data_IF_370155770307
#
_entry.id   IF_370155770307
#
_cell.length_a   1.000
_cell.length_b   1.000
_cell.length_c   1.000
_cell.angle_alpha   90.00
_cell.angle_beta   90.00
_cell.angle_gamma   90.00
#
_symmetry.space_group_name_H-M   'P 1'
#
loop_
_entity.id
_entity.type
_entity.pdbx_description
1 polymer ?
#
# COMPACT_ATOMS: atom_id res chain seq x y z
N UNK A 1 11.00 0.95 -2.02
CA UNK A 1 11.82 1.70 -1.36
C UNK A 1 11.81 2.82 -0.26
N UNK A 2 12.99 2.20 0.89
CA UNK A 2 12.78 2.41 2.22
C UNK A 2 14.22 3.19 2.43
N UNK A 3 13.68 4.43 3.26
CA UNK A 3 14.74 5.61 3.47
C UNK A 3 14.66 5.95 4.80
N UNK A 4 15.80 5.07 5.42
CA UNK A 4 15.87 5.69 7.17
C UNK A 4 17.68 5.42 7.06
N UNK A 5 18.38 5.46 6.33
CA UNK A 5 20.12 5.67 6.54
C UNK A 5 20.60 6.55 6.81
N UNK A 6 21.05 7.11 7.86
CA UNK A 6 21.68 8.65 8.35
C UNK A 6 22.63 8.01 9.54
N UNK A 7 24.44 7.79 9.39
CA UNK A 7 25.06 7.37 9.84
C UNK A 7 25.14 8.17 11.50
N UNK A 8 25.09 7.93 12.67
CA UNK A 8 25.22 8.46 13.81
C UNK A 8 24.99 8.20 15.52
N UNK A 9 23.92 6.74 15.60
CA UNK A 9 23.06 6.12 16.13
C UNK A 9 24.39 5.10 17.22
N UNK A 10 25.20 5.54 18.36
CA UNK A 10 25.95 4.51 18.99
C UNK A 10 25.87 2.79 19.35
N UNK A 11 26.13 1.81 18.42
CA UNK A 11 25.92 0.56 18.67
C UNK A 11 25.02 -0.02 19.50
N UNK A 12 25.07 0.66 20.51
CA UNK A 12 23.47 -0.01 21.91
C UNK A 12 22.55 0.78 21.79
N UNK A 13 21.92 1.71 20.53
CA UNK A 13 21.26 2.33 20.63
C UNK A 13 19.85 2.27 18.94
N UNK A 14 21.24 1.51 18.51
CA UNK A 14 20.54 1.43 16.80
C UNK A 14 19.05 0.47 16.76
N UNK A 15 18.15 0.35 16.12
CA UNK A 15 17.00 -0.25 16.16
C UNK A 15 17.36 -1.65 15.24
N UNK A 16 16.68 -2.55 15.43
CA UNK A 16 17.33 -3.96 15.20
C UNK A 16 17.06 -3.60 13.58
N UNK A 17 16.13 -3.17 12.70
CA UNK A 17 16.22 -2.83 11.60
C UNK A 17 17.58 -2.06 10.83
N UNK A 18 17.74 -0.91 11.78
CA UNK A 18 18.91 -0.06 11.54
C UNK A 18 20.28 -1.39 11.04
N UNK A 19 20.33 -2.00 12.34
CA UNK A 19 21.42 -3.32 12.16
C UNK A 19 21.60 -3.99 11.66
N UNK A 20 19.82 -4.43 10.50
CA UNK A 20 19.85 -5.59 9.35
C UNK A 20 20.20 -4.73 8.23
N UNK A 21 19.95 -3.50 8.17
CA UNK A 21 20.22 -2.82 6.94
C UNK A 21 22.29 -2.59 7.13
N UNK A 22 22.39 -2.20 8.29
CA UNK A 22 24.16 -2.57 8.05
C UNK A 22 24.64 -3.49 7.70
N UNK A 23 24.18 -4.69 8.07
CA UNK A 23 24.59 -5.93 7.63
C UNK A 23 24.54 -5.85 6.28
N UNK A 24 23.33 -5.91 5.89
CA UNK A 24 22.95 -5.64 4.11
C UNK A 24 24.03 -5.51 3.44
N UNK A 25 24.59 -3.39 3.93
CA UNK A 25 25.45 -2.99 3.55
C UNK A 25 26.95 -3.78 3.89
N UNK A 26 27.23 -4.27 4.84
CA UNK A 26 28.50 -4.95 4.87
C UNK A 26 28.81 -6.28 4.33
N UNK A 27 27.60 -6.68 4.06
CA UNK A 27 27.82 -8.23 3.57
C UNK A 27 27.80 -8.06 2.00
N UNK A 28 27.23 -7.11 1.46
CA UNK A 28 27.32 -6.51 -0.11
C UNK A 28 28.85 -5.79 -0.88
N UNK A 29 29.63 -5.17 0.55
CA UNK A 29 30.75 -4.89 0.73
C UNK A 29 31.52 -5.52 0.28
N UNK A 30 31.28 -7.08 0.88
CA UNK A 30 32.46 -8.44 1.39
C UNK A 30 32.24 -9.13 0.26
N UNK A 31 31.08 -8.78 -0.98
CA UNK A 31 31.21 -9.37 -2.43
C UNK A 31 32.64 -9.25 -3.47
N UNK A 32 33.21 -8.08 -3.07
CA UNK A 32 34.27 -8.23 -3.67
C UNK A 32 34.30 -7.49 -4.82
N UNK A 33 32.54 -7.00 -4.96
CA UNK A 33 32.74 -5.56 -6.36
C UNK A 33 32.31 -4.30 -5.81
N UNK A 34 33.48 -3.57 -6.25
CA UNK A 34 32.67 -1.91 -5.67
C UNK A 34 31.53 -1.17 -5.40
N UNK A 35 30.86 -0.86 -4.50
CA UNK A 35 29.93 -0.94 -3.90
C UNK A 35 29.53 0.55 -4.11
N UNK A 36 28.58 1.43 -4.00
CA UNK A 36 28.29 2.90 -3.88
C UNK A 36 27.01 2.82 -3.09
N UNK A 37 27.19 2.71 -1.63
CA UNK A 37 25.92 2.97 -0.99
C UNK A 37 25.16 4.42 -0.71
N UNK A 38 24.05 4.50 -1.27
CA UNK A 38 23.30 5.98 -1.15
C UNK A 38 22.29 5.85 -0.20
N UNK A 39 22.65 6.80 1.06
CA UNK A 39 21.75 6.91 1.74
C UNK A 39 20.89 7.57 2.28
N UNK A 40 19.24 8.02 2.19
CA UNK A 40 18.78 8.83 2.30
C UNK A 40 17.93 9.15 3.57
N UNK A 41 17.52 10.03 4.12
CA UNK A 41 16.69 10.29 5.00
C UNK A 41 15.25 10.28 4.92
N UNK A 42 14.29 10.69 5.16
CA UNK A 42 12.63 10.25 4.90
C UNK A 42 12.78 11.05 3.33
N UNK A 43 12.38 9.85 2.12
CA UNK A 43 11.66 10.23 0.82
C UNK A 43 10.36 10.45 0.80
N UNK A 44 10.51 12.07 0.46
CA UNK A 44 8.81 12.49 -0.30
C UNK A 44 8.42 12.02 -1.59
N UNK A 45 7.45 11.44 -1.69
CA UNK A 45 7.48 10.77 -3.30
C UNK A 45 6.01 9.82 -2.77
N UNK A 46 5.63 9.23 -3.93
CA UNK A 46 4.47 8.06 -3.89
C UNK A 46 5.13 6.79 -3.58
N UNK A 47 4.47 6.28 -2.35
CA UNK A 47 4.97 4.54 -2.39
C UNK A 47 6.58 4.81 -1.74
N UNK A 48 6.54 6.10 -0.90
CA UNK A 48 7.95 5.97 0.47
C UNK A 48 6.80 6.00 1.56
N UNK A 49 7.49 4.52 2.73
CA UNK A 49 6.74 4.27 3.42
C UNK A 49 6.28 5.58 4.98
N UNK A 50 7.73 6.06 4.76
CA UNK A 50 7.64 7.09 5.92
C UNK A 50 6.75 8.24 5.36
N UNK A 51 6.21 8.81 4.21
CA UNK A 51 5.54 9.88 3.50
C UNK A 51 3.97 9.34 3.92
N UNK A 52 3.44 7.86 3.34
CA UNK A 52 2.10 7.08 3.21
C UNK A 52 1.60 6.89 4.74
N UNK A 53 2.79 6.57 5.59
CA UNK A 53 2.39 6.85 7.02
C UNK A 53 1.77 8.42 7.38
N UNK A 54 2.57 9.66 7.12
CA UNK A 54 2.29 10.43 7.34
C UNK A 54 1.33 11.11 6.92
N UNK A 55 1.20 10.89 5.52
CA UNK A 55 -0.43 10.84 4.85
C UNK A 55 -1.25 11.06 5.45
N UNK A 56 -1.33 9.10 5.67
CA UNK A 56 -2.19 8.46 6.63
C UNK A 56 -2.54 8.39 7.85
N UNK A 57 -1.77 9.06 8.49
CA UNK A 57 -2.28 9.63 10.02
C UNK A 57 -3.03 10.92 10.06
N UNK A 58 -2.53 12.05 8.65
CA UNK A 58 -3.37 13.32 8.44
C UNK A 58 -4.62 13.46 7.72
N UNK A 59 -5.14 12.12 6.93
CA UNK A 59 -6.40 11.83 6.12
C UNK A 59 -7.25 11.00 6.89
N UNK A 60 -6.47 10.23 7.86
CA UNK A 60 -7.39 9.26 8.88
C UNK A 60 -7.91 9.59 9.94
N UNK A 61 -6.78 10.05 10.41
CA UNK A 61 -7.24 10.83 12.21
C UNK A 61 -7.57 12.27 12.25
N UNK A 62 -8.91 12.33 12.83
CA UNK A 62 -9.29 13.46 13.44
C UNK A 62 -8.55 14.46 14.32
N UNK A 63 -7.55 13.95 15.08
CA UNK A 63 -6.42 14.54 16.21
C UNK A 63 -5.17 13.51 16.41
N UNK A 64 -4.14 14.63 15.94
CA UNK A 64 -3.02 14.02 15.50
C UNK A 64 -2.39 14.30 17.18
N UNK A 65 -2.01 12.96 17.34
CA UNK A 65 -1.11 12.94 19.10
C UNK A 65 0.11 12.35 19.31
N UNK A 66 0.91 13.15 18.27
CA UNK A 66 2.23 12.78 18.19
C UNK A 66 3.14 12.79 20.07
N UNK A 67 3.74 11.54 19.67
CA UNK A 67 4.81 11.63 21.15
C UNK A 67 6.04 12.93 20.89
N UNK A 68 6.76 12.97 22.01
CA UNK A 68 7.15 14.30 21.97
C UNK A 68 8.23 14.27 21.29
N UNK A 69 9.19 13.01 20.82
CA UNK A 69 10.40 12.80 19.99
C UNK A 69 9.74 12.90 18.42
N UNK A 70 8.71 13.95 18.28
CA UNK A 70 8.33 14.39 16.96
C UNK A 70 9.16 15.54 16.83
N UNK A 71 9.77 15.89 17.38
CA UNK A 71 10.86 17.34 17.51
C UNK A 71 12.37 16.74 16.79
N UNK A 72 12.49 15.36 16.65
CA UNK A 72 13.75 14.83 16.43
C UNK A 72 13.29 15.89 14.70
N UNK A 73 14.69 16.25 14.04
CA UNK A 73 15.21 16.94 12.94
C UNK A 73 15.75 15.60 11.93
N UNK A 74 15.18 16.35 10.50
CA UNK A 74 15.68 15.02 8.97
C UNK A 74 15.83 16.16 7.79
N UNK A 75 16.54 15.88 7.02
CA UNK A 75 16.65 16.47 5.53
C UNK A 75 15.78 15.23 4.50
N UNK A 76 14.22 15.53 4.68
CA UNK A 76 14.07 15.07 3.89
C UNK A 76 14.34 15.38 2.25
N UNK A 77 13.73 14.13 1.60
CA UNK A 77 14.52 14.53 0.26
C UNK A 77 13.31 13.64 -0.69
N UNK A 78 13.03 14.95 -1.77
CA UNK A 78 12.15 14.30 -2.64
C UNK A 78 12.25 13.12 -3.72
N UNK A 79 11.36 12.35 -4.27
CA UNK A 79 11.97 11.26 -4.60
C UNK A 79 12.65 11.38 -6.09
N UNK A 80 11.93 12.49 -6.86
CA UNK A 80 12.30 12.51 -8.06
C UNK A 80 14.01 12.79 -7.77
N UNK A 81 14.48 13.56 -6.93
CA UNK A 81 15.96 14.31 -6.61
C UNK A 81 16.81 13.21 -6.65
N UNK A 82 16.02 12.14 -5.50
CA UNK A 82 16.80 10.52 -5.41
C UNK A 82 17.08 10.09 -6.68
N UNK A 83 15.97 10.01 -7.56
CA UNK A 83 15.81 8.81 -8.81
C UNK A 83 17.12 9.77 -9.70
N UNK A 84 16.97 11.37 -9.62
CA UNK A 84 18.70 11.72 -10.17
C UNK A 84 19.42 11.28 -10.26
N UNK A 85 20.09 11.20 -8.66
CA UNK A 85 21.24 10.94 -7.87
C UNK A 85 21.27 9.27 -8.72
N UNK A 86 20.54 8.60 -8.20
CA UNK A 86 20.90 7.15 -8.48
C UNK A 86 21.17 7.07 -9.91
N UNK A 87 20.34 7.48 -10.84
CA UNK A 87 20.66 7.31 -12.48
C UNK A 87 22.03 8.33 -12.94
N UNK A 88 22.20 9.47 -12.08
CA UNK A 88 23.29 9.71 -12.57
C UNK A 88 24.67 9.10 -11.64
N UNK A 89 24.72 8.65 -10.97
CA UNK A 89 25.75 7.38 -10.44
C UNK A 89 26.74 6.23 -11.34
N UNK A 90 25.47 6.09 -12.27
CA UNK A 90 25.44 5.08 -13.44
C UNK A 90 27.28 5.80 -14.14
N UNK A 91 27.37 6.81 -14.29
CA UNK A 91 28.28 8.04 -14.92
C UNK A 91 29.36 8.39 -14.12
N UNK A 92 29.43 8.11 -12.76
CA UNK A 92 30.61 7.75 -11.60
C UNK A 92 30.74 7.00 -11.16
N UNK A 93 31.29 5.62 -12.03
CA UNK A 93 31.67 4.55 -11.46
C UNK A 93 33.10 4.80 -10.41
N UNK A 94 33.09 3.92 -8.86
CA UNK A 94 33.93 4.35 -8.46
C UNK A 94 34.68 2.61 -8.19
N UNK A 95 36.26 2.97 -8.00
CA UNK A 95 37.19 1.66 -7.89
C UNK A 95 36.95 1.07 -6.60
N UNK A 96 36.52 2.08 -5.57
CA UNK A 96 36.30 1.12 -4.13
C UNK A 96 35.05 1.56 -3.51
N UNK A 97 34.60 1.02 -2.56
CA UNK A 97 33.34 0.90 -1.74
C UNK A 97 33.21 2.79 -1.39
N UNK A 98 32.57 3.16 -1.54
CA UNK A 98 31.68 4.70 -0.93
C UNK A 98 30.53 5.03 -0.33
N UNK A 99 30.00 5.20 0.78
CA UNK A 99 28.99 5.82 0.98
C UNK A 99 28.54 7.27 0.58
N UNK A 100 27.85 7.52 0.60
CA UNK A 100 27.26 9.09 -0.15
C UNK A 100 25.61 9.27 0.04
N UNK A 101 25.58 9.91 1.46
CA UNK A 101 23.99 10.45 1.77
C UNK A 101 23.57 11.49 0.96
N UNK A 102 22.27 11.83 0.90
CA UNK A 102 20.99 12.26 0.37
C UNK A 102 20.22 13.29 1.33
N UNK A 103 20.34 14.52 0.91
CA UNK A 103 19.72 14.97 1.96
C UNK A 103 18.76 15.95 1.06
N UNK A 104 17.51 16.38 1.61
CA UNK A 104 16.79 17.60 0.58
C UNK A 104 17.31 19.15 0.92
N UNK A 105 16.41 20.13 0.69
CA UNK A 105 16.80 21.74 0.89
C UNK A 105 17.00 21.97 2.05
N UNK A 106 15.88 21.21 2.93
CA UNK A 106 15.17 21.97 4.26
C UNK A 106 15.69 20.74 5.20
N UNK A 107 15.94 21.43 6.34
CA UNK A 107 15.92 20.70 8.03
C UNK A 107 14.82 20.59 8.62
N UNK A 108 13.93 20.14 8.97
CA UNK A 108 12.59 19.67 9.36
C UNK A 108 12.36 18.86 10.00
N UNK A 109 11.90 19.51 11.19
CA UNK A 109 11.50 18.30 12.55
C UNK A 109 10.45 17.25 11.70
N UNK A 110 9.77 16.23 12.34
CA UNK A 110 8.73 15.39 12.21
C UNK A 110 7.55 16.26 12.42
N UNK A 111 7.41 17.09 13.34
CA UNK A 111 6.42 18.37 13.72
C UNK A 111 5.78 19.09 12.24
N UNK A 112 7.46 19.66 12.10
CA UNK A 112 7.08 21.06 10.74
C UNK A 112 6.41 20.17 9.54
N UNK A 113 7.16 18.77 9.51
CA UNK A 113 6.84 18.03 8.00
C UNK A 113 4.85 18.02 8.10
N UNK A 114 4.78 17.46 9.49
CA UNK A 114 3.28 17.26 9.77
C UNK A 114 2.22 18.81 9.16
N UNK A 115 2.75 19.78 9.54
CA UNK A 115 2.25 21.16 10.06
C UNK A 115 2.29 21.41 8.12
N UNK A 116 3.13 21.27 7.43
CA UNK A 116 3.55 21.73 6.27
C UNK A 116 3.02 20.62 5.48
N UNK A 117 2.66 19.68 5.58
CA UNK A 117 1.57 18.42 5.15
C UNK A 117 0.49 18.93 5.03
N UNK A 118 -0.06 18.99 6.49
CA UNK A 118 -1.45 20.02 6.25
C UNK A 118 -1.80 21.17 6.07
N UNK A 119 -1.09 21.88 5.39
CA UNK A 119 -0.78 23.55 5.02
C UNK A 119 -1.40 23.08 3.57
N UNK A 120 -0.53 22.14 2.87
CA UNK A 120 -0.70 21.76 1.45
C UNK A 120 -1.38 21.00 1.21
N UNK A 121 -1.83 20.14 2.00
CA UNK A 121 -3.15 19.53 1.63
C UNK A 121 -4.61 19.78 2.10
N UNK A 122 -4.20 20.33 2.77
CA UNK A 122 -5.79 21.69 2.66
C UNK A 122 -6.09 21.18 4.36
N UNK A 123 -5.99 20.22 4.85
CA UNK A 123 -6.17 19.67 6.06
C UNK A 123 -5.97 20.01 7.30
N UNK A 124 -7.39 20.39 8.42
CA UNK A 124 -6.83 20.94 9.45
C UNK A 124 -7.19 19.69 10.61
N UNK A 125 -5.82 19.32 11.23
CA UNK A 125 -5.75 18.49 12.56
C UNK A 125 -5.21 19.01 13.67
N UNK A 126 -5.76 19.41 14.67
CA UNK A 126 -4.83 19.66 16.45
C UNK A 126 -4.32 18.48 16.42
N UNK A 127 -2.76 18.72 16.77
CA UNK A 127 -1.85 18.35 16.90
C UNK A 127 -1.63 18.54 18.06
N UNK A 128 -1.01 17.50 19.06
CA UNK A 128 -1.64 17.51 20.49
C UNK A 128 -0.37 16.54 21.19
N UNK A 129 0.82 17.06 21.50
CA UNK A 129 1.97 15.93 21.55
C UNK A 129 1.65 15.57 22.95
N UNK A 130 1.30 14.37 23.27
CA UNK A 130 1.20 13.49 24.14
C UNK A 130 2.64 12.45 24.62
N UNK A 131 2.66 12.46 25.98
CA UNK A 131 3.95 11.69 26.80
C UNK A 131 3.77 10.28 27.30
N UNK A 132 3.45 9.55 25.90
CA UNK A 132 3.03 8.01 26.11
C UNK A 132 4.82 7.88 25.74
N UNK A 133 5.51 6.58 26.14
CA UNK A 133 6.72 5.89 26.06
C UNK A 133 6.41 5.05 24.28
N UNK A 134 7.31 4.84 23.84
CA UNK A 134 7.07 4.09 22.36
C UNK A 134 6.73 2.97 22.55
N UNK A 135 6.96 2.01 23.31
CA UNK A 135 6.53 1.09 24.10
C UNK A 135 5.12 0.72 24.41
N UNK A 136 4.35 1.96 24.24
CA UNK A 136 3.01 1.30 24.20
C UNK A 136 2.33 1.99 22.82
N UNK A 137 2.94 2.33 21.63
CA UNK A 137 2.48 2.34 20.46
C UNK A 137 2.14 0.86 20.06
N UNK A 138 0.97 0.44 19.80
CA UNK A 138 0.38 -0.66 19.53
C UNK A 138 1.25 -0.85 18.23
N UNK A 139 1.57 -1.88 17.56
CA UNK A 139 1.62 -2.17 16.13
C UNK A 139 0.63 -2.95 15.55
N UNK A 140 -0.40 -3.08 16.25
CA UNK A 140 -1.76 -3.18 16.03
C UNK A 140 -2.52 -1.63 15.64
N UNK A 141 -2.31 -0.78 16.56
CA UNK A 141 -3.12 1.08 16.07
C UNK A 141 -2.17 1.24 14.96
N UNK A 142 -0.67 0.94 14.71
CA UNK A 142 -0.10 1.47 13.42
C UNK A 142 -1.03 0.56 12.03
N UNK A 143 -1.02 -0.65 11.96
CA UNK A 143 -1.98 -1.52 11.53
C UNK A 143 -2.71 -1.45 10.88
N UNK A 144 -3.95 -0.44 11.89
CA UNK A 144 -4.94 0.20 11.60
C UNK A 144 -5.36 1.26 11.29
N UNK A 145 -4.16 2.26 11.37
CA UNK A 145 -4.35 3.41 10.97
C UNK A 145 -3.41 4.05 9.78
N UNK A 146 -2.16 3.44 9.25
CA UNK A 146 -1.50 2.95 8.12
C UNK A 146 -1.78 1.77 7.29
N UNK A 147 -1.56 2.00 6.12
CA UNK A 147 -1.74 0.75 5.22
C UNK A 147 -0.16 0.12 4.96
N UNK A 148 0.78 1.17 5.81
CA UNK A 148 2.43 0.59 5.37
C UNK A 148 2.45 -0.80 6.23
N UNK A 149 2.90 -1.72 5.82
CA UNK A 149 3.11 -2.96 6.43
C UNK A 149 3.97 -2.85 8.09
N UNK A 150 3.08 -3.71 8.98
CA UNK A 150 3.38 -2.87 10.37
C UNK A 150 5.18 -2.92 11.00
N UNK A 151 5.77 -4.22 9.99
CA UNK A 151 7.17 -3.88 10.22
C UNK A 151 8.02 -3.19 10.09
N UNK A 152 7.54 -2.40 8.94
CA UNK A 152 8.30 -1.01 8.24
C UNK A 152 7.75 -0.09 9.36
N UNK A 153 6.57 0.21 10.06
CA UNK A 153 5.82 1.45 10.31
C UNK A 153 6.24 1.26 12.10
N UNK A 154 7.10 -0.12 12.36
CA UNK A 154 7.78 -0.45 13.66
C UNK A 154 9.08 0.23 13.65
N UNK A 155 9.98 -0.01 12.34
CA UNK A 155 10.96 0.19 12.05
C UNK A 155 11.10 1.81 11.75
N UNK A 156 10.09 2.24 10.97
CA UNK A 156 10.25 3.74 11.00
C UNK A 156 10.39 4.83 12.33
N UNK A 157 9.15 4.03 13.68
CA UNK A 157 8.93 4.58 15.03
C UNK A 157 10.19 5.11 15.68
N UNK A 158 11.11 3.53 15.65
CA UNK A 158 12.15 3.52 16.14
C UNK A 158 12.88 4.53 15.77
N UNK A 159 13.39 4.88 14.36
CA UNK A 159 14.20 6.07 13.67
C UNK A 159 13.95 6.83 14.15
N UNK A 160 12.50 7.11 14.22
CA UNK A 160 12.17 9.04 15.13
C UNK A 160 13.01 9.27 16.23
N UNK A 161 13.61 8.52 16.88
CA UNK A 161 14.45 8.92 18.17
C UNK A 161 15.65 10.25 18.17
N UNK A 162 16.08 10.11 17.26
CA UNK A 162 17.17 10.93 16.92
C UNK A 162 17.40 11.79 15.87
N UNK A 163 17.99 13.13 15.67
CA UNK A 163 18.30 13.52 14.66
C UNK A 163 18.77 13.06 13.34
N UNK A 164 18.69 12.75 11.93
CA UNK A 164 19.03 12.10 11.65
C UNK A 164 19.26 13.53 10.73
N UNK A 165 20.21 14.06 10.34
CA UNK A 165 20.88 15.27 9.32
C UNK A 165 21.93 14.53 8.38
N UNK A 166 21.62 14.12 7.08
CA UNK A 166 22.24 13.63 6.64
C UNK A 166 23.84 14.68 6.05
N UNK A 167 24.96 14.38 5.57
CA UNK A 167 25.96 14.87 4.70
C UNK A 167 25.72 14.94 3.32
N UNK A 168 25.50 15.39 2.27
CA UNK A 168 25.18 15.47 1.45
C UNK A 168 26.32 16.52 0.35
N UNK A 169 27.16 16.55 0.66
CA UNK A 169 28.44 17.40 0.36
C UNK A 169 29.40 17.33 -0.88
N UNK A 170 29.12 15.81 -0.75
CA UNK A 170 30.12 14.77 -1.20
C UNK A 170 28.67 14.33 -2.88
N UNK A 171 27.85 14.02 -2.25
CA UNK A 171 26.97 13.74 -3.94
C UNK A 171 26.72 14.92 -4.31
N UNK A 172 26.59 16.06 -3.65
CA UNK A 172 26.10 17.52 -4.39
C UNK A 172 27.17 17.65 -5.30
N UNK A 173 28.35 17.70 -5.07
CA UNK A 173 29.72 17.97 -5.14
C UNK A 173 29.82 16.98 -6.85
N UNK A 174 29.58 15.62 -6.61
CA UNK A 174 29.67 14.66 -8.00
C UNK A 174 28.51 15.08 -9.00
N UNK A 175 27.39 15.16 -8.11
CA UNK A 175 26.22 15.32 -9.21
C UNK A 175 25.11 16.72 -8.78
N UNK A 176 25.47 17.65 -9.39
CA UNK A 176 24.76 18.87 -9.05
C UNK A 176 23.42 18.66 -9.69
N UNK A 177 22.37 19.09 -8.49
CA UNK A 177 20.86 19.50 -9.18
C UNK A 177 20.34 20.45 -8.37
N UNK A 178 19.39 20.63 -9.18
CA UNK A 178 18.07 21.78 -8.48
C UNK A 178 17.23 21.12 -7.16
N UNK A 179 17.63 21.10 -5.79
CA UNK A 179 17.04 20.12 -4.95
C UNK A 179 15.04 20.58 -4.78
N UNK A 180 13.98 19.62 -5.25
CA UNK A 180 12.58 20.18 -4.61
C UNK A 180 12.23 20.50 -3.22
N UNK A 181 11.69 21.73 -2.54
CA UNK A 181 11.44 21.89 -1.30
C UNK A 181 10.41 20.94 -0.54
N UNK A 182 10.48 20.89 0.52
CA UNK A 182 9.32 19.82 1.15
C UNK A 182 8.22 20.11 0.38
N UNK A 183 7.49 21.34 0.52
CA UNK A 183 6.28 21.75 0.03
C UNK A 183 5.81 21.40 -1.05
N UNK A 184 6.83 21.87 -2.33
CA UNK A 184 6.48 21.05 -3.44
C UNK A 184 6.69 19.83 -4.05
N UNK A 185 7.57 18.95 -3.31
CA UNK A 185 7.60 17.41 -3.37
C UNK A 185 6.26 17.11 -2.65
N UNK A 186 5.69 17.76 -1.79
CA UNK A 186 4.11 17.06 -1.70
C UNK A 186 2.81 17.55 -2.49
N UNK A 187 3.01 18.63 -2.78
CA UNK A 187 2.31 19.30 -3.87
C UNK A 187 2.44 18.40 -5.16
N UNK A 188 3.89 17.99 -5.46
CA UNK A 188 3.91 17.09 -6.89
C UNK A 188 3.05 15.65 -6.80
N UNK A 189 3.64 15.31 -5.58
CA UNK A 189 3.44 13.85 -5.10
C UNK A 189 1.95 13.84 -5.00
N UNK A 190 0.73 14.55 -4.11
CA UNK A 190 -0.71 14.59 -3.98
C UNK A 190 -1.30 14.61 -5.71
N UNK A 191 -0.68 15.29 -6.86
CA UNK A 191 -1.35 15.58 -8.17
C UNK A 191 -0.54 14.73 -8.76
N UNK A 192 -0.05 13.92 -8.53
CA UNK A 192 0.50 12.28 -9.20
C UNK A 192 -0.13 11.29 -8.48
N UNK A 193 -0.94 11.26 -7.39
CA UNK A 193 -1.53 10.58 -6.72
C UNK A 193 -3.11 10.40 -7.15
N UNK A 194 -3.29 11.43 -7.67
CA UNK A 194 -4.58 11.60 -8.80
C UNK A 194 -4.64 10.63 -10.06
N UNK A 195 -3.42 10.03 -10.35
CA UNK A 195 -3.34 9.76 -11.89
C UNK A 195 -2.87 8.25 -11.09
N UNK A 196 -2.75 7.92 -10.67
CA UNK A 196 -2.75 6.52 -9.57
C UNK A 196 -3.58 5.09 -10.15
N UNK A 197 -4.98 5.86 -10.46
CA UNK A 197 -6.14 5.22 -9.96
C UNK A 197 -5.81 4.48 -11.84
N UNK A 198 -5.52 5.61 -12.74
CA UNK A 198 -5.20 5.42 -14.03
C UNK A 198 -3.83 4.09 -14.22
N UNK A 199 -3.70 2.92 -13.46
CA UNK A 199 -3.27 2.21 -13.52
C UNK A 199 -3.65 0.92 -13.89
N UNK A 200 -2.42 -0.27 -13.93
CA UNK A 200 -2.87 -1.63 -14.57
C UNK A 200 -4.11 -2.61 -13.41
N UNK A 201 -3.79 -2.05 -12.18
CA UNK A 201 -4.52 -2.68 -10.92
C UNK A 201 -5.60 -2.00 -11.09
N UNK A 202 -6.20 -1.53 -11.86
CA UNK A 202 -7.43 -0.50 -12.22
C UNK A 202 -8.08 -0.99 -13.07
N UNK A 203 -7.85 -1.49 -14.36
CA UNK A 203 -7.65 -1.80 -15.53
C UNK A 203 -7.78 -0.74 -16.68
N UNK A 204 -7.32 0.36 -15.75
CA UNK A 204 -7.68 2.00 -16.62
C UNK A 204 -9.41 2.44 -16.44
N UNK A 205 -9.84 1.30 -15.61
CA UNK A 205 -11.65 1.55 -15.52
C UNK A 205 -12.22 3.36 -14.98
N UNK A 206 -12.99 3.57 -16.07
CA UNK A 206 -13.58 5.37 -15.86
C UNK A 206 -14.39 5.31 -14.81
N UNK A 207 -14.98 4.23 -13.58
CA UNK A 207 -15.66 4.50 -13.30
C UNK A 207 -14.81 3.96 -11.71
N UNK A 208 -13.79 3.33 -11.79
CA UNK A 208 -12.96 3.72 -10.96
C UNK A 208 -12.59 4.96 -11.04
N UNK A 209 -11.71 5.62 -11.86
CA UNK A 209 -11.41 6.76 -11.55
C UNK A 209 -12.15 7.85 -11.25
N UNK A 210 -13.18 7.87 -11.42
CA UNK A 210 -14.50 9.12 -11.57
C UNK A 210 -15.08 8.64 -9.54
N UNK A 211 -14.35 7.75 -9.34
CA UNK A 211 -15.10 7.09 -7.65
C UNK A 211 -13.15 8.04 -7.11
N UNK A 212 -12.02 7.42 -7.39
CA UNK A 212 -10.95 8.07 -6.49
C UNK A 212 -11.12 9.16 -6.03
N UNK A 213 -10.64 9.10 -4.30
CA UNK A 213 -9.98 10.57 -3.79
C UNK A 213 -9.07 10.47 -3.67
N UNK A 214 -8.05 10.99 -3.67
CA UNK A 214 -6.69 11.49 -3.28
C UNK A 214 -6.34 11.41 -2.04
N UNK A 215 -7.27 11.48 -1.54
CA UNK A 215 -7.71 11.27 0.59
C UNK A 215 -7.50 9.49 0.63
N UNK A 216 -7.84 8.47 -0.26
CA UNK A 216 -7.26 7.31 -0.44
C UNK A 216 -5.87 7.01 -0.14
N UNK A 217 -5.45 6.18 1.12
CA UNK A 217 -4.56 5.49 1.44
C UNK A 217 -3.94 4.90 -0.09
N UNK A 218 -2.46 5.05 -0.63
CA UNK A 218 -1.87 4.66 -2.01
C UNK A 218 -1.54 3.61 -1.31
N UNK A 219 -1.47 2.95 -0.47
CA UNK A 219 -1.59 0.81 0.05
C UNK A 219 -2.74 0.70 0.32
N UNK A 220 -3.02 -0.23 -0.16
CA UNK A 220 -4.87 -0.90 0.35
C UNK A 220 -4.48 -1.32 1.22
N UNK A 221 -5.17 -1.69 1.92
CA UNK A 221 -5.70 -2.98 2.84
C UNK A 221 -5.56 -3.88 2.22
N UNK A 222 -5.69 -4.96 2.94
CA UNK A 222 -6.31 -6.49 2.05
C UNK A 222 -6.44 -7.67 3.35
N UNK A 223 -7.81 -8.45 2.78
CA UNK A 223 -7.95 -9.64 3.23
C UNK A 223 -8.45 -10.84 2.23
N UNK A 224 -7.59 -11.89 2.45
CA UNK A 224 -7.77 -13.09 1.38
C UNK A 224 -7.16 -14.20 1.74
N UNK A 225 -7.54 -15.03 0.83
CA UNK A 225 -6.80 -16.35 1.65
C UNK A 225 -6.68 -17.39 0.18
N UNK A 226 -5.27 -18.07 -0.05
CA UNK A 226 -4.81 -18.51 -0.80
C UNK A 226 -5.05 -20.29 -0.52
N UNK A 227 -6.04 -20.84 -1.68
CA UNK A 227 -6.02 -22.21 -1.44
C UNK A 227 -5.26 -22.99 -3.07
N UNK A 228 -4.43 -24.19 -2.41
CA UNK A 228 -3.95 -24.82 -3.34
C UNK A 228 -4.60 -25.86 -3.49
N UNK A 229 -4.66 -26.82 -5.24
CA UNK A 229 -5.52 -27.64 -6.03
C UNK A 229 -4.75 -28.25 -6.95
N UNK A 230 -4.94 -29.34 -7.17
CA UNK A 230 -4.89 -30.20 -8.29
C UNK A 230 -5.22 -30.03 -9.41
N UNK A 231 -6.60 -29.29 -9.71
CA UNK A 231 -7.40 -29.09 -10.80
C UNK A 231 -6.64 -27.66 -11.60
N UNK A 232 -6.94 -27.86 -13.14
CA UNK A 232 -6.22 -27.40 -14.24
C UNK A 232 -6.73 -26.21 -14.18
N UNK A 233 -5.61 -25.26 -14.89
CA UNK A 233 -6.01 -23.87 -14.73
C UNK A 233 -7.46 -22.98 -15.45
N UNK A 234 -7.68 -24.05 -16.24
CA UNK A 234 -8.94 -23.91 -16.80
C UNK A 234 -10.13 -24.08 -16.34
N UNK A 235 -10.61 -25.37 -15.54
CA UNK A 235 -10.95 -25.45 -15.04
C UNK A 235 -11.33 -24.36 -13.77
N UNK A 236 -10.38 -24.01 -13.28
CA UNK A 236 -10.49 -22.91 -12.21
C UNK A 236 -11.17 -21.59 -13.10
N UNK A 237 -10.24 -21.45 -14.04
CA UNK A 237 -11.07 -20.00 -14.91
C UNK A 237 -12.46 -20.32 -15.44
N UNK A 238 -13.10 -21.19 -15.40
CA UNK A 238 -14.48 -21.75 -16.08
C UNK A 238 -15.17 -21.53 -14.38
N UNK A 239 -14.99 -22.11 -13.07
CA UNK A 239 -15.42 -22.16 -11.95
C UNK A 239 -15.57 -20.44 -11.58
N UNK A 240 -14.31 -19.51 -11.67
CA UNK A 240 -14.40 -18.19 -11.40
C UNK A 240 -15.45 -17.13 -12.05
N UNK A 241 -15.47 -17.96 -13.67
CA UNK A 241 -16.61 -17.05 -14.41
C UNK A 241 -17.72 -17.31 -13.68
N UNK A 242 -18.29 -18.43 -13.34
CA UNK A 242 -19.67 -18.40 -12.73
C UNK A 242 -20.22 -17.58 -11.91
N UNK A 243 -19.38 -16.80 -10.86
CA UNK A 243 -19.90 -15.79 -9.90
C UNK A 243 -21.06 -15.23 -10.72
N UNK A 244 -21.81 -14.98 -9.82
CA UNK A 244 -23.20 -14.74 -9.78
C UNK A 244 -24.44 -15.60 -10.25
N UNK A 245 -24.21 -16.89 -11.16
CA UNK A 245 -24.84 -17.86 -11.11
C UNK A 245 -25.32 -18.32 -10.15
N UNK A 246 -25.68 -19.42 -10.44
CA UNK A 246 -26.39 -20.82 -9.45
C UNK A 246 -25.98 -20.89 -7.93
N UNK A 247 -24.56 -20.97 -8.14
CA UNK A 247 -23.23 -21.17 -6.71
C UNK A 247 -23.83 -19.22 -5.88
N UNK A 248 -23.94 -18.46 -6.47
CA UNK A 248 -24.09 -16.69 -5.92
C UNK A 248 -22.31 -16.58 -6.00
N UNK A 249 -22.23 -16.09 -5.14
CA UNK A 249 -20.38 -15.90 -4.68
C UNK A 249 -19.68 -17.02 -4.31
N UNK A 250 -19.93 -18.39 -4.44
CA UNK A 250 -19.56 -19.25 -3.77
C UNK A 250 -19.67 -20.16 -2.65
N UNK A 251 -19.71 -19.24 -1.13
CA UNK A 251 -19.83 -18.67 -0.62
C UNK A 251 -20.15 -17.99 0.39
N UNK A 252 -20.52 -18.26 1.63
CA UNK A 252 -21.57 -16.80 2.27
C UNK A 252 -22.84 -16.58 2.17
N UNK A 253 -23.31 -16.26 1.39
CA UNK A 253 -24.54 -15.80 0.10
C UNK A 253 -25.47 -15.32 1.26
N UNK A 254 -25.44 -15.38 1.77
CA UNK A 254 -26.17 -14.56 3.37
C UNK A 254 -25.79 -13.55 3.37
N UNK A 255 -24.30 -13.49 3.93
CA UNK A 255 -23.72 -12.50 4.51
C UNK A 255 -23.91 -11.25 3.03
N UNK A 256 -23.78 -11.55 1.70
CA UNK A 256 -23.61 -10.92 1.07
C UNK A 256 -24.72 -9.99 0.47
N UNK A 257 -26.22 -10.83 0.63
CA UNK A 257 -27.52 -10.52 0.34
C UNK A 257 -27.62 -9.45 1.43
N UNK A 258 -27.70 -9.84 2.86
CA UNK A 258 -27.54 -8.80 4.17
C UNK A 258 -26.72 -7.71 3.83
N UNK A 259 -25.63 -6.97 3.09
CA UNK A 259 -25.00 -6.29 2.67
C UNK A 259 -25.53 -5.66 1.57
N UNK A 260 -26.45 -6.39 0.60
CA UNK A 260 -26.75 -5.96 -0.08
C UNK A 260 -28.13 -5.39 0.00
N UNK A 261 -28.74 -5.42 1.04
CA UNK A 261 -30.21 -5.07 1.99
C UNK A 261 -29.63 -3.74 2.46
N UNK A 262 -28.83 -3.85 2.88
CA UNK A 262 -28.17 -2.63 3.41
C UNK A 262 -28.16 -1.52 3.07
N UNK A 263 -27.52 -1.64 1.73
CA UNK A 263 -27.03 -0.63 0.76
C UNK A 263 -28.41 -0.19 0.14
N UNK A 264 -29.33 -0.94 -0.08
CA UNK A 264 -30.61 -0.49 -0.99
C UNK A 264 -31.38 0.24 0.11
N UNK A 265 -31.28 0.01 1.13
CA UNK A 265 -31.88 0.94 2.66
C UNK A 265 -31.78 2.30 2.30
N UNK A 266 -30.26 2.36 1.84
CA UNK A 266 -29.34 3.76 1.71
C UNK A 266 -30.03 4.09 0.50
N UNK A 267 -30.96 3.82 -0.55
CA UNK A 267 -31.64 4.03 -1.34
C UNK A 267 -30.46 4.28 -2.58
N UNK A 268 -29.23 3.31 -2.40
CA UNK A 268 -28.75 2.79 -3.86
C UNK A 268 -29.19 2.10 -4.65
N UNK A 269 -29.28 1.96 -5.84
CA UNK A 269 -30.13 1.25 -6.81
C UNK A 269 -29.07 0.38 -7.70
N UNK A 270 -28.14 -0.88 -7.23
CA UNK A 270 -27.20 -1.30 -8.67
C UNK A 270 -27.83 -2.47 -9.05
N UNK A 271 -27.47 -2.85 -9.93
CA UNK A 271 -27.52 -3.70 -10.94
C UNK A 271 -27.88 -5.09 -10.32
N UNK A 272 -28.44 -5.73 -10.70
CA UNK A 272 -29.06 -7.12 -10.23
C UNK A 272 -29.00 -8.68 -11.37
N UNK A 273 -28.10 -9.63 -10.67
CA UNK A 273 -27.79 -10.53 -11.74
C UNK A 273 -26.62 -10.41 -12.35
N UNK A 274 -26.61 -11.27 -13.50
CA UNK A 274 -24.98 -11.66 -13.81
C UNK A 274 -25.40 -11.24 -15.45
N UNK A 275 -24.51 -10.90 -16.56
CA UNK A 275 -24.55 -11.14 -17.82
C UNK A 275 -24.88 -12.62 -18.16
N UNK A 276 -25.71 -12.88 -19.30
CA UNK A 276 -25.92 -13.92 -19.65
C UNK A 276 -25.03 -14.88 -20.55
N UNK A 277 -23.58 -14.84 -20.91
CA UNK A 277 -22.34 -15.17 -21.36
C UNK A 277 -21.88 -15.86 -20.13
N UNK A 278 -21.36 -16.86 -20.72
CA UNK A 278 -20.37 -17.79 -19.84
C UNK A 278 -19.21 -16.67 -19.25
N UNK A 279 -18.25 -16.58 -19.94
CA UNK A 279 -17.31 -15.56 -19.13
C UNK A 279 -17.43 -14.54 -19.51
N UNK A 280 -17.25 -13.85 -18.08
CA UNK A 280 -16.89 -12.12 -17.72
C UNK A 280 -16.39 -11.88 -18.74
N UNK A 281 -16.55 -10.62 -19.38
CA UNK A 281 -15.64 -9.49 -19.58
C UNK A 281 -15.70 -8.18 -18.76
N UNK A 282 -14.36 -7.07 -19.37
CA UNK A 282 -13.94 -6.11 -18.87
C UNK A 282 -15.63 -5.09 -19.30
N UNK A 283 -16.36 -4.28 -17.86
CA UNK A 283 -17.64 -3.53 -17.63
C UNK A 283 -18.45 -4.33 -17.56
N UNK A 284 -18.80 -5.89 -17.33
CA UNK A 284 -19.90 -6.36 -17.09
C UNK A 284 -20.06 -6.28 -15.72
N UNK A 285 -21.44 -6.69 -15.50
CA UNK A 285 -21.85 -6.09 -14.13
C UNK A 285 -22.60 -7.60 -13.37
N UNK A 286 -21.63 -7.59 -12.34
CA UNK A 286 -22.60 -9.49 -11.23
C UNK A 286 -22.65 -8.29 -10.17
N UNK A 287 -24.34 -8.12 -9.75
CA UNK A 287 -25.11 -8.27 -9.08
C UNK A 287 -24.12 -6.08 -8.80
N UNK A 288 -24.02 -6.20 -7.34
CA UNK A 288 -23.33 -4.79 -7.23
C UNK A 288 -21.62 -5.16 -7.60
N UNK A 289 -20.97 -5.51 -8.36
CA UNK A 289 -20.21 -5.57 -8.61
C UNK A 289 -19.52 -5.16 -10.26
N UNK A 290 -18.31 -4.68 -10.59
CA UNK A 290 -18.47 -4.26 -12.12
C UNK A 290 -16.98 -4.65 -12.45
N UNK A 291 -16.75 -5.71 -13.29
CA UNK A 291 -15.69 -6.29 -14.22
C UNK A 291 -14.52 -5.71 -14.35
N UNK A 292 -13.62 -5.15 -14.11
CA UNK A 292 -12.58 -4.25 -14.52
C UNK A 292 -11.13 -4.92 -15.51
N UNK A 293 -11.10 -5.70 -14.78
CA UNK A 293 -10.19 -6.91 -15.39
C UNK A 293 -10.28 -8.37 -15.50
N UNK A 294 -9.79 -8.78 -16.47
CA UNK A 294 -9.76 -10.22 -17.06
C UNK A 294 -8.70 -10.45 -18.14
N UNK A 295 -8.09 -11.22 -17.44
CA UNK A 295 -6.88 -11.90 -17.73
C UNK A 295 -6.93 -13.43 -17.90
N UNK A 296 -7.78 -14.12 -19.38
CA UNK A 296 -7.47 -15.78 -19.16
C UNK A 296 -6.52 -16.38 -18.55
N UNK A 297 -7.30 -17.19 -17.24
CA UNK A 297 -6.29 -18.33 -17.00
C UNK A 297 -5.31 -17.41 -15.93
N UNK A 298 -5.41 -16.07 -15.59
CA UNK A 298 -4.49 -15.84 -14.59
C UNK A 298 -5.28 -14.50 -13.62
N UNK A 299 -6.49 -13.75 -13.90
CA UNK A 299 -6.88 -13.04 -13.00
C UNK A 299 -8.27 -12.35 -13.60
N UNK A 300 -9.01 -12.74 -12.79
CA UNK A 300 -10.24 -11.56 -12.86
C UNK A 300 -10.76 -10.64 -11.70
N UNK A 301 -10.90 -9.26 -11.60
CA UNK A 301 -11.16 -8.23 -10.72
C UNK A 301 -12.43 -7.54 -11.21
N UNK A 302 -13.03 -7.29 -9.98
CA UNK A 302 -13.86 -7.03 -9.47
C UNK A 302 -14.30 -5.25 -8.90
N UNK A 303 -14.61 -4.50 -9.38
CA UNK A 303 -14.95 -3.14 -8.66
C UNK A 303 -15.94 -2.99 -7.75
N UNK A 304 -16.13 -3.16 -6.66
CA UNK A 304 -16.55 -2.80 -5.61
C UNK A 304 -17.94 -1.83 -6.14
N UNK A 305 -18.92 -2.30 -6.33
CA UNK A 305 -19.84 -0.95 -6.41
C UNK A 305 -20.75 -0.35 -5.89
N UNK A 306 -20.77 -1.28 -4.23
CA UNK A 306 -21.64 -0.48 -3.70
C UNK A 306 -21.18 1.26 -2.32
N UNK A 307 -22.10 1.56 -2.11
CA UNK A 307 -22.27 2.53 -1.13
C UNK A 307 -20.97 2.17 0.02
N UNK A 308 -19.80 2.75 0.00
CA UNK A 308 -19.26 2.46 1.51
C UNK A 308 -18.04 3.88 1.38
N UNK A 309 -17.61 4.14 2.55
CA UNK A 309 -16.31 5.57 3.10
C UNK A 309 -15.12 4.46 1.76
N UNK A 310 -14.88 4.32 0.66
CA UNK A 310 -13.71 3.91 0.58
C UNK A 310 -13.72 3.31 -1.08
N UNK A 311 -12.78 3.02 -1.60
CA UNK A 311 -12.97 1.92 -2.60
C UNK A 311 -12.63 0.99 -2.52
N UNK A 312 -12.78 -0.16 -3.14
CA UNK A 312 -12.48 -2.03 -3.19
C UNK A 312 -12.46 -2.42 -4.97
N UNK A 313 -12.00 -3.36 -4.66
CA UNK A 313 -11.72 -4.17 -5.45
C UNK A 313 -11.62 -5.79 -4.76
N UNK A 314 -12.58 -6.47 -5.69
CA UNK A 314 -12.38 -7.85 -5.17
C UNK A 314 -11.58 -8.52 -6.97
N UNK A 315 -10.27 -9.40 -6.44
CA UNK A 315 -9.58 -10.28 -7.03
C UNK A 315 -9.36 -11.73 -7.09
N UNK A 316 -9.54 -12.38 -7.94
CA UNK A 316 -9.24 -13.73 -8.35
C UNK A 316 -7.56 -14.15 -9.06
N UNK A 317 -7.00 -14.30 -8.67
CA UNK A 317 -5.69 -14.20 -9.48
C UNK A 317 -5.23 -16.34 -9.13
N UNK A 318 -5.05 -16.69 -10.30
CA UNK A 318 -4.58 -18.13 -10.34
C UNK A 318 -2.95 -18.17 -10.57
N UNK A 319 -2.74 -19.43 -9.83
CA UNK A 319 -0.98 -19.30 -10.08
C UNK A 319 -0.80 -20.82 -10.42
N UNK A 320 -0.11 -21.07 -11.18
CA UNK A 320 0.31 -21.97 -11.81
C UNK A 320 2.05 -22.42 -11.57
N UNK A 321 2.17 -23.96 -10.54
CA UNK A 321 2.94 -23.86 -9.60
C UNK A 321 3.85 -25.30 -10.09
N UNK A 322 3.58 -25.48 -11.49
CA UNK A 322 3.29 -26.91 -12.62
C UNK A 322 2.67 -28.31 -11.22
N UNK A 323 3.43 -28.49 -10.49
CA UNK A 323 2.65 -30.04 -9.88
C UNK A 323 0.93 -29.41 -9.28
N UNK A 324 1.24 -28.21 -9.18
CA UNK A 324 -0.68 -27.59 -8.27
C UNK A 324 -1.00 -25.93 -8.90
N UNK A 325 -1.61 -25.88 -8.81
CA UNK A 325 -2.39 -24.50 -9.01
C UNK A 325 -2.65 -23.95 -8.03
N UNK A 326 -2.95 -23.00 -7.46
CA UNK A 326 -3.08 -21.63 -6.08
C UNK A 326 -3.98 -20.81 -7.13
N UNK A 327 -5.25 -20.75 -6.76
CA UNK A 327 -6.39 -19.61 -6.44
C UNK A 327 -5.90 -18.49 -5.03
N UNK A 328 -5.92 -17.38 -5.34
CA UNK A 328 -5.66 -16.25 -4.83
C UNK A 328 -7.55 -15.34 -4.57
N UNK A 329 -7.77 -15.72 -3.47
CA UNK A 329 -9.16 -15.04 -3.58
C UNK A 329 -8.57 -13.74 -2.18
N UNK A 330 -8.90 -12.23 -3.27
CA UNK A 330 -8.87 -11.50 -1.64
C UNK A 330 -9.31 -9.76 -2.38
N UNK A 331 -9.80 -8.97 -1.35
CA UNK A 331 -10.66 -8.48 -1.16
C UNK A 331 -9.08 -6.84 -0.75
N UNK A 332 -9.38 -6.16 -2.09
CA UNK A 332 -8.45 -4.79 -1.70
C UNK A 332 -8.92 -3.51 -1.28
N UNK A 333 -8.79 -3.12 -0.58
CA UNK A 333 -9.56 -1.81 0.15
C UNK A 333 -8.72 -0.60 0.76
N UNK A 334 -8.90 1.09 -0.66
CA UNK A 334 -8.75 1.92 -0.02
C UNK A 334 -9.43 2.83 1.03
N UNK A 335 -9.30 2.69 2.07
CA UNK A 335 -10.25 3.17 2.98
C UNK A 335 -10.11 5.04 2.87
N UNK A 336 -11.62 5.68 3.20
CA UNK A 336 -11.98 7.31 3.22
C UNK A 336 -11.81 7.69 4.64
N UNK A 337 -10.40 7.98 4.97
CA UNK A 337 -10.30 8.40 6.34
C UNK A 337 -10.44 7.41 7.88
N UNK A 338 -10.87 7.90 8.94
CA UNK A 338 -11.55 7.45 10.13
C UNK A 338 -12.69 6.28 9.64
N UNK A 339 -13.79 7.22 8.56
CA UNK A 339 -15.07 5.76 8.56
C UNK A 339 -14.76 4.61 7.63
N UNK A 340 -13.25 4.96 6.55
CA UNK A 340 -12.88 3.77 5.49
C UNK A 340 -12.64 2.48 6.71
N UNK A 341 -11.74 3.45 7.64
CA UNK A 341 -10.90 2.41 8.71
C UNK A 341 -11.82 1.84 9.47
N UNK A 342 -12.89 2.27 10.03
CA UNK A 342 -13.67 1.54 10.79
C UNK A 342 -14.58 0.85 10.31
N UNK A 343 -15.27 0.78 9.04
CA UNK A 343 -15.85 0.11 8.07
C UNK A 343 -15.15 -1.02 7.93
N UNK A 344 -13.65 -0.94 8.01
CA UNK A 344 -12.52 -2.15 7.06
C UNK A 344 -12.55 -2.90 8.52
N UNK A 345 -12.53 -2.55 9.70
CA UNK A 345 -12.12 -3.52 11.23
C UNK A 345 -13.27 -3.90 11.03
N UNK A 346 -14.32 -3.59 11.25
CA UNK A 346 -15.63 -3.97 11.55
C UNK A 346 -16.27 -5.68 10.64
N UNK A 347 -15.56 -5.26 9.41
CA UNK A 347 -15.75 -6.43 7.71
C UNK A 347 -14.72 -7.05 8.19
N UNK A 348 -13.67 -6.72 9.03
CA UNK A 348 -12.24 -8.01 9.00
C UNK A 348 -12.78 -9.48 9.09
N UNK A 349 -13.82 -9.83 10.14
CA UNK A 349 -13.84 -11.38 10.81
C UNK A 349 -14.79 -12.50 9.41
N UNK A 350 -15.94 -11.01 9.04
CA UNK A 350 -16.46 -11.53 8.27
C UNK A 350 -16.29 -11.76 6.77
N UNK A 351 -14.95 -11.04 6.12
CA UNK A 351 -13.83 -11.32 5.23
C UNK A 351 -13.16 -12.17 5.38
N UNK A 352 -12.40 -12.40 6.30
CA UNK A 352 -11.62 -13.60 6.87
C UNK A 352 -12.36 -15.28 6.80
N UNK A 353 -14.04 -14.83 7.10
CA UNK A 353 -14.49 -16.37 7.07
C UNK A 353 -14.88 -16.18 5.32
N UNK A 354 -15.47 -15.17 5.12
CA UNK A 354 -15.71 -15.55 3.26
C UNK A 354 -14.86 -15.73 2.49
N UNK A 355 -13.69 -15.17 2.38
CA UNK A 355 -12.97 -16.05 1.04
C UNK A 355 -12.24 -17.00 1.63
N UNK A 356 -12.08 -17.06 2.70
CA UNK A 356 -11.21 -18.47 2.78
C UNK A 356 -12.53 -19.49 2.33
N UNK A 357 -13.27 -19.40 2.51
CA UNK A 357 -14.56 -20.70 2.32
C UNK A 357 -14.73 -20.31 0.63
N UNK A 358 -14.71 -19.07 0.25
CA UNK A 358 -14.90 -18.74 -1.07
C UNK A 358 -13.44 -19.55 -1.81
N UNK A 359 -12.95 -18.95 -1.57
CA UNK A 359 -10.95 -20.20 -2.56
C UNK A 359 -11.55 -21.34 -2.20
N UNK A 360 -11.73 -22.02 -0.85
CA UNK A 360 -11.62 -23.58 -0.79
C UNK A 360 -12.86 -24.20 -1.94
N UNK A 361 -14.22 -23.05 -2.16
CA UNK A 361 -15.14 -24.07 -2.63
C UNK A 361 -14.75 -23.82 -4.61
N UNK A 362 -14.07 -22.88 -4.46
CA UNK A 362 -13.55 -23.05 -5.84
C UNK A 362 -13.02 -24.00 -6.21
N UNK A 363 -11.57 -24.27 -5.52
CA UNK A 363 -10.53 -25.21 -5.28
C UNK A 363 -11.67 -26.59 -5.42
N UNK A 364 -12.54 -27.18 -4.47
CA UNK A 364 -13.32 -28.45 -4.72
C UNK A 364 -13.87 -28.23 -6.22
N UNK A 365 -14.93 -27.33 -6.53
CA UNK A 365 -15.65 -27.09 -7.72
C UNK A 365 -14.81 -27.83 -9.56
N UNK A 366 -13.59 -26.98 -9.05
CA UNK A 366 -12.56 -26.77 -10.17
C UNK A 366 -12.02 -28.69 -10.73
N UNK A 367 -11.63 -29.30 -9.31
CA UNK A 367 -10.98 -30.75 -9.11
C UNK A 367 -12.35 -31.57 -9.79
N UNK A 368 -13.97 -30.89 -9.12
CA UNK A 368 -14.85 -32.18 -9.87
C UNK A 368 -14.72 -31.73 -11.43
N UNK A 369 -14.42 -30.49 -11.83
CA UNK A 369 -14.87 -30.56 -13.45
C UNK A 369 -13.36 -31.41 -14.36
N UNK A 370 -12.33 -31.42 -13.47
CA UNK A 370 -11.14 -31.91 -13.87
C UNK A 370 -11.10 -33.76 -13.65
N UNK A 371 -12.13 -33.72 -12.91
CA UNK A 371 -12.25 -35.75 -12.65
C UNK A 371 -13.10 -35.90 -14.04
N UNK A 372 -13.89 -34.91 -14.37
CA UNK A 372 -14.93 -35.57 -15.76
C UNK A 372 -14.54 -35.24 -16.51
#
# INVERSE_FOLDING_TARGET
YFPQFIAGAPAHEQSDHLRARQLTADTLRDAGVPVTELRAGIIVGAGSAAFEVMRDMVYNLPILTPPRWVRSRTTPIALENLLYYLVGLLDHPAREHRILEAAGPQVLSYQQQFERFMAVSGKRRPLIPVPFPTRWISVWFLNVITSVPPTTAKALIQGLKHDLLADDAALKKLIPQTLITFDDAVRRTLKEEEKLVNSSDWGYDALAFARWRPEYGYFPKQAGFTAQTPASLSALWQVVNRMGGKEGYFFGNILWQTRAAMDRLVGHKLAKGRPSHTLLKPGDTVDSWKVIIVEPEKQLTLLFGMKAPGLGRLSFTLHDKGCYREIDVRAWWHPHGMPGLIYWLLMIPAHLFIFRGMARRIARLAEQITEK
#
